data_IF_544255541489
#
_entry.id   IF_544255541489
#
_cell.length_a   1.000
_cell.length_b   1.000
_cell.length_c   1.000
_cell.angle_alpha   90.00
_cell.angle_beta   90.00
_cell.angle_gamma   90.00
#
_symmetry.space_group_name_H-M   'P 1'
#
loop_
_entity.id
_entity.type
_entity.pdbx_description
1 polymer ?
#
# COMPACT_ATOMS: atom_id res chain seq x y z
N UNK A 1 11.19 -9.33 12.80
CA UNK A 1 10.43 -8.14 11.11
C UNK A 1 12.35 -8.17 10.23
N UNK A 2 12.21 -9.39 9.30
CA UNK A 2 14.01 -8.93 8.66
C UNK A 2 13.68 -7.83 8.14
N UNK A 3 14.21 -6.76 8.11
CA UNK A 3 14.56 -5.81 7.77
C UNK A 3 15.82 -5.70 6.56
N UNK A 4 15.08 -6.50 5.78
CA UNK A 4 16.01 -5.96 4.02
C UNK A 4 15.65 -4.60 3.57
N UNK A 5 16.57 -3.76 3.82
CA UNK A 5 16.28 -2.63 3.20
C UNK A 5 16.37 -2.60 1.68
N UNK A 6 16.88 -4.35 1.32
CA UNK A 6 17.62 -3.97 -0.24
C UNK A 6 15.99 -4.87 -0.87
N UNK A 7 15.20 -3.67 -2.14
CA UNK A 7 14.64 -4.29 -2.94
C UNK A 7 14.99 -4.40 -4.30
N UNK A 8 15.20 -5.03 -5.01
CA UNK A 8 15.69 -5.11 -6.77
C UNK A 8 14.42 -4.56 -7.11
N UNK A 9 14.02 -3.61 -7.57
CA UNK A 9 12.87 -3.06 -8.30
C UNK A 9 12.72 -3.66 -9.32
N UNK A 10 13.83 -4.09 -9.97
CA UNK A 10 13.40 -4.47 -11.65
C UNK A 10 12.95 -5.76 -11.81
N UNK A 11 13.20 -6.34 -10.27
CA UNK A 11 12.62 -7.90 -10.10
C UNK A 11 11.70 -8.00 -9.60
N UNK A 12 10.71 -6.56 -9.09
CA UNK A 12 9.74 -6.55 -8.05
C UNK A 12 8.42 -5.98 -8.96
N UNK A 13 8.73 -4.87 -9.96
CA UNK A 13 7.96 -4.21 -10.08
C UNK A 13 6.69 -5.04 -11.13
N UNK A 14 7.70 -6.01 -11.82
CA UNK A 14 6.67 -6.98 -13.34
C UNK A 14 5.32 -7.44 -11.91
N UNK A 15 5.50 -7.88 -10.77
CA UNK A 15 4.69 -8.53 -9.84
C UNK A 15 3.68 -7.39 -9.79
N UNK A 16 3.84 -6.17 -9.54
CA UNK A 16 2.26 -5.01 -9.38
C UNK A 16 1.48 -5.12 -10.48
N UNK A 17 1.42 -5.49 -11.59
CA UNK A 17 0.59 -6.16 -12.42
C UNK A 17 0.37 -7.34 -12.39
N UNK A 18 0.84 -8.53 -11.58
CA UNK A 18 0.33 -9.69 -11.37
C UNK A 18 -0.99 -10.22 -11.56
N UNK A 19 -1.43 -10.90 -12.46
CA UNK A 19 -3.22 -11.42 -12.19
C UNK A 19 -3.46 -11.96 -10.55
N UNK A 20 -2.32 -12.83 -9.90
CA UNK A 20 -2.77 -13.18 -8.67
C UNK A 20 -2.71 -12.18 -7.89
N UNK A 21 -4.14 -11.86 -7.16
CA UNK A 21 -4.40 -10.54 -6.29
C UNK A 21 -3.26 -10.45 -5.01
N UNK A 22 -2.67 -12.04 -4.43
CA UNK A 22 -1.67 -12.32 -3.44
C UNK A 22 -0.52 -11.85 -4.14
N UNK A 23 0.18 -12.21 -5.01
CA UNK A 23 1.45 -11.91 -5.55
C UNK A 23 1.10 -10.10 -5.88
N UNK A 24 0.44 -10.15 -6.78
CA UNK A 24 0.34 -8.28 -6.48
C UNK A 24 0.19 -7.39 -5.61
N UNK A 25 -0.64 -7.48 -4.51
CA UNK A 25 -1.06 -7.04 -3.26
C UNK A 25 1.29 -7.38 -2.59
N UNK A 26 1.27 -8.54 -2.56
CA UNK A 26 2.77 -8.38 -1.88
C UNK A 26 4.01 -7.59 -2.70
N UNK A 27 3.73 -7.58 -3.53
CA UNK A 27 4.57 -6.73 -4.52
C UNK A 27 4.11 -5.03 -4.57
N UNK A 28 2.79 -4.84 -4.72
CA UNK A 28 2.95 -3.26 -4.33
C UNK A 28 3.02 -2.54 -2.66
N UNK A 29 2.73 -3.54 -1.96
CA UNK A 29 3.64 -3.26 -0.23
C UNK A 29 5.20 -3.36 -0.44
N UNK A 30 5.58 -4.05 -1.04
CA UNK A 30 6.97 -3.69 -1.09
C UNK A 30 7.62 -2.51 -1.75
N UNK A 31 6.95 -2.39 -2.79
CA UNK A 31 7.52 -1.13 -3.72
C UNK A 31 7.04 0.32 -2.84
N UNK A 32 6.06 0.04 -2.33
CA UNK A 32 5.15 1.24 -1.46
C UNK A 32 6.26 1.28 -0.21
N UNK A 33 6.80 0.29 0.93
CA UNK A 33 7.76 0.59 1.57
C UNK A 33 9.02 1.19 1.14
N UNK A 34 9.69 1.11 0.05
CA UNK A 34 10.83 1.44 -0.43
C UNK A 34 10.92 2.75 -1.33
N UNK A 35 9.86 2.38 -2.38
CA UNK A 35 9.61 3.80 -3.36
C UNK A 35 8.93 5.04 -2.90
N UNK A 36 8.31 4.75 -1.97
CA UNK A 36 7.15 5.49 -1.55
C UNK A 36 6.05 5.97 -2.38
N UNK A 37 5.44 6.83 -2.45
CA UNK A 37 4.05 7.49 -2.57
C UNK A 37 3.44 6.74 -3.37
N UNK A 38 4.11 6.94 -4.98
CA UNK A 38 3.67 6.12 -6.29
C UNK A 38 2.68 4.98 -5.80
N UNK A 39 3.27 4.54 -5.10
CA UNK A 39 3.50 2.64 -5.22
C UNK A 39 1.85 2.50 -4.20
N UNK A 40 1.51 3.51 -3.19
CA UNK A 40 0.76 3.30 -1.87
C UNK A 40 -0.26 4.04 -2.97
N UNK A 41 -0.72 4.73 -3.89
CA UNK A 41 -1.52 5.54 -4.83
C UNK A 41 -1.98 4.21 -5.40
N UNK A 42 -1.33 3.65 -5.95
CA UNK A 42 -1.34 2.70 -7.02
C UNK A 42 -2.17 1.06 -6.26
N UNK A 43 -1.50 1.14 -4.91
CA UNK A 43 -2.11 -0.12 -4.52
C UNK A 43 -3.61 0.22 -3.57
N UNK A 44 -3.85 1.52 -3.06
CA UNK A 44 -4.98 2.07 -2.56
C UNK A 44 -5.74 2.22 -3.80
N UNK A 45 -5.81 2.32 -5.17
CA UNK A 45 -7.07 2.44 -5.83
C UNK A 45 -7.20 0.98 -6.91
N UNK A 46 -6.28 -0.22 -6.38
CA UNK A 46 -6.40 -1.57 -6.89
C UNK A 46 -8.08 -1.69 -6.98
N UNK A 47 -8.70 -2.54 -7.80
CA UNK A 47 -9.99 -2.79 -7.95
C UNK A 47 -10.11 -4.05 -7.16
N UNK A 48 -8.88 -4.43 -6.72
CA UNK A 48 -9.19 -5.64 -5.74
C UNK A 48 -9.28 -5.42 -4.15
N UNK A 49 -10.58 -5.63 -3.22
CA UNK A 49 -10.35 -4.85 -1.77
C UNK A 49 -9.07 -5.69 -1.01
N UNK A 50 -8.38 -6.80 -1.18
CA UNK A 50 -7.21 -7.80 -0.86
C UNK A 50 -6.23 -6.79 -0.55
N UNK A 51 -5.76 -5.96 -2.62
CA UNK A 51 -4.64 -5.21 -2.34
C UNK A 51 -4.60 -3.56 -1.74
N UNK A 52 -5.95 -3.46 -1.57
CA UNK A 52 -5.92 -2.12 -0.84
C UNK A 52 -6.26 -2.32 0.74
N UNK A 53 -6.56 -3.17 1.06
CA UNK A 53 -6.32 -3.66 2.58
C UNK A 53 -4.86 -3.68 3.01
N UNK A 54 -4.07 -4.67 2.11
CA UNK A 54 -2.57 -5.03 2.54
C UNK A 54 -2.02 -3.57 2.24
N UNK A 55 -2.00 -2.94 1.11
CA UNK A 55 -1.38 -1.23 1.24
C UNK A 55 -1.94 -0.41 2.44
N UNK A 56 -3.25 -0.06 2.83
CA UNK A 56 -3.17 0.36 3.92
C UNK A 56 -2.80 -0.03 4.78
N UNK A 57 -2.76 -1.26 5.27
CA UNK A 57 -1.93 -2.22 7.03
C UNK A 57 -0.76 -1.33 6.75
N UNK A 58 0.26 -1.17 5.62
CA UNK A 58 1.52 -0.41 5.94
C UNK A 58 1.50 1.20 5.63
N UNK A 59 0.03 1.84 5.81
CA UNK A 59 0.31 3.29 6.07
C UNK A 59 0.73 3.98 6.91
N UNK A 60 0.64 3.34 7.94
CA UNK A 60 1.46 3.93 9.42
C UNK A 60 3.13 4.36 8.86
N UNK A 61 4.23 3.23 7.63
CA UNK A 61 4.74 3.93 7.45
C UNK A 61 5.20 5.36 6.63
N UNK A 62 4.20 5.73 6.29
CA UNK A 62 4.01 7.05 5.79
C UNK A 62 3.71 8.21 6.72
N UNK A 63 4.28 9.30 6.56
CA UNK A 63 3.86 10.69 6.77
C UNK A 63 2.98 10.87 6.90
N UNK A 64 1.69 11.07 7.60
CA UNK A 64 0.45 11.09 7.32
C UNK A 64 0.40 12.95 6.77
N UNK A 65 1.12 13.45 7.09
CA UNK A 65 0.62 15.17 7.27
C UNK A 65 1.47 15.53 5.80
N UNK A 66 2.34 14.43 5.03
CA UNK A 66 3.02 15.11 4.04
C UNK A 66 2.27 14.09 2.67
N UNK A 67 1.25 13.42 3.33
CA UNK A 67 0.36 12.61 2.16
C UNK A 67 -1.04 12.66 2.26
N UNK A 68 -1.85 13.96 3.03
CA UNK A 68 -3.08 14.09 3.59
C UNK A 68 -4.20 12.89 2.69
N UNK A 69 -3.96 13.18 1.01
CA UNK A 69 -4.85 13.06 0.15
C UNK A 69 -4.99 11.16 -0.05
N UNK A 70 -3.77 10.60 0.42
CA UNK A 70 -3.88 8.99 0.56
C UNK A 70 -4.10 8.67 1.52
N UNK A 71 -4.05 9.43 2.83
CA UNK A 71 -5.15 8.97 3.84
C UNK A 71 -6.49 9.60 4.11
N UNK A 72 -6.91 10.06 3.66
CA UNK A 72 -8.49 10.91 3.00
C UNK A 72 -9.14 9.79 1.84
N UNK A 73 -8.21 8.97 1.17
CA UNK A 73 -8.30 8.28 -0.21
C UNK A 73 -8.77 6.69 0.70
N UNK A 74 -7.59 6.41 2.04
CA UNK A 74 -8.19 4.93 2.54
C UNK A 74 -9.35 5.20 3.81
N UNK A 75 -9.60 6.29 4.20
CA UNK A 75 -10.65 6.74 5.65
C UNK A 75 -12.16 6.50 4.65
N UNK A 76 -12.03 7.21 3.10
CA UNK A 76 -13.56 7.07 2.34
C UNK A 76 -13.50 5.65 1.76
N UNK A 77 -12.39 4.53 1.80
CA UNK A 77 -12.34 3.18 0.70
C UNK A 77 -13.79 2.77 1.29
N UNK A 78 -15.00 1.83 0.74
CA UNK A 78 -15.60 0.80 0.94
C UNK A 78 -15.69 -0.08 1.60
N UNK A 79 -14.26 -0.32 1.54
CA UNK A 79 -13.82 -1.59 2.39
C UNK A 79 -13.74 -1.78 3.88
N UNK A 80 -14.67 -1.79 4.84
CA UNK A 80 -14.22 -1.13 6.36
C UNK A 80 -12.54 -1.86 6.69
N UNK A 81 -12.12 -2.78 6.57
CA UNK A 81 -10.44 -2.79 6.75
C UNK A 81 -9.41 -1.77 6.65
N UNK A 82 -9.62 -1.12 4.82
CA UNK A 82 -8.69 -0.27 4.92
C UNK A 82 -9.24 0.73 5.71
N UNK A 83 -10.63 1.50 5.63
CA UNK A 83 -10.76 2.50 6.72
C UNK A 83 -10.18 2.22 7.82
N UNK A 84 -10.50 1.24 8.35
CA UNK A 84 -9.87 0.72 10.03
C UNK A 84 -8.62 0.60 10.19
N UNK A 85 -7.19 0.64 9.33
CA UNK A 85 -6.19 0.55 9.07
C UNK A 85 -6.04 2.45 8.89
N UNK A 86 -6.50 3.23 8.24
CA UNK A 86 -6.56 4.42 7.81
C UNK A 86 -6.90 5.40 9.22
N UNK A 87 -7.47 5.15 10.00
CA UNK A 87 -7.69 5.83 11.04
C UNK A 87 -6.57 5.15 12.18
N UNK A 88 -6.20 4.38 12.26
CA UNK A 88 -4.85 3.75 13.19
C UNK A 88 -3.46 4.31 12.34
N UNK A 89 -3.24 4.97 11.26
CA UNK A 89 -1.89 5.56 10.79
C UNK A 89 -2.28 6.80 11.36
N UNK A 90 -0.79 7.09 11.70
CA UNK A 90 -0.32 8.62 12.35
C UNK A 90 -0.76 9.37 11.28
N UNK A 91 -1.80 10.63 11.45
CA UNK A 91 -1.81 11.72 10.69
C UNK A 91 -1.60 13.18 10.70
#
# INVERSE_FOLDING_TARGET
MLHCNEIDREMVEPFADSEDVRIRAAALVALAKHEGVSWFEVGLKDPSACVRVETASVLCELDGKSHPDLFELSLHDTNPNVVRHAKKAPT
#
